data_IF_596590944828
#
_entry.id   IF_596590944828
#
_cell.length_a   1.000
_cell.length_b   1.000
_cell.length_c   1.000
_cell.angle_alpha   90.00
_cell.angle_beta   90.00
_cell.angle_gamma   90.00
#
_symmetry.space_group_name_H-M   'P 1'
#
loop_
_entity.id
_entity.type
_entity.pdbx_description
1 polymer ?
#
# COMPACT_ATOMS: atom_id res chain seq x y z
N UNK A 1 6.80 -1.33 -8.80
CA UNK A 1 5.16 -2.07 -9.46
C UNK A 1 4.56 -0.95 -10.52
N UNK A 2 4.88 -1.65 -11.81
CA UNK A 2 4.21 -1.05 -13.01
C UNK A 2 2.96 -1.39 -13.30
N UNK A 3 1.98 -0.56 -13.01
CA UNK A 3 0.60 -1.15 -13.85
C UNK A 3 1.00 -0.69 -15.10
N UNK A 4 1.35 -1.97 -16.04
CA UNK A 4 0.89 -1.67 -17.45
C UNK A 4 -0.67 -1.62 -18.08
N UNK A 5 -1.35 -1.28 -17.16
CA UNK A 5 -2.99 -1.55 -17.88
C UNK A 5 -3.66 0.19 -17.18
N UNK A 6 -4.82 0.03 -18.09
CA UNK A 6 -5.48 1.54 -17.47
C UNK A 6 -5.90 1.06 -16.05
N UNK A 7 -5.32 1.75 -15.00
CA UNK A 7 -5.85 2.05 -13.52
C UNK A 7 -6.85 2.76 -12.75
N UNK A 8 -7.76 2.65 -11.86
CA UNK A 8 -7.84 3.72 -10.80
C UNK A 8 -7.68 3.58 -9.64
N UNK A 9 -7.08 4.65 -9.00
CA UNK A 9 -7.05 4.24 -7.35
C UNK A 9 -8.17 4.81 -6.80
N UNK A 10 -9.09 4.15 -5.83
CA UNK A 10 -10.33 4.33 -5.40
C UNK A 10 -10.07 4.40 -3.74
N UNK A 11 -10.39 5.27 -3.15
CA UNK A 11 -10.31 5.51 -1.70
C UNK A 11 -11.27 3.96 -1.04
N UNK A 12 -10.94 3.41 0.06
CA UNK A 12 -11.88 2.72 1.35
C UNK A 12 -11.55 3.28 2.50
N UNK A 13 -13.50 3.87 2.18
CA UNK A 13 -13.86 4.76 3.88
C UNK A 13 -13.76 4.06 4.69
N UNK A 14 -14.59 3.01 4.25
CA UNK A 14 -15.48 1.65 5.61
C UNK A 14 -14.82 0.64 5.11
N UNK A 15 -13.77 0.22 5.60
CA UNK A 15 -13.27 -1.49 5.32
C UNK A 15 -14.59 -2.02 6.79
N UNK A 16 -14.81 -3.43 6.38
CA UNK A 16 -15.69 -4.12 6.63
C UNK A 16 -15.07 -4.62 8.32
N UNK A 17 -13.80 -5.11 7.98
CA UNK A 17 -12.54 -4.74 9.40
C UNK A 17 -12.31 -3.68 9.55
N UNK A 18 -11.56 -3.27 10.23
CA UNK A 18 -10.95 -2.08 10.54
C UNK A 18 -9.17 -2.68 11.16
N UNK A 19 -9.30 -3.73 11.29
CA UNK A 19 -8.01 -4.39 11.52
C UNK A 19 -7.37 -4.92 10.74
N UNK A 20 -7.85 -5.18 9.53
CA UNK A 20 -7.81 -5.96 8.07
C UNK A 20 -8.01 -5.40 7.03
N UNK A 21 -7.91 -3.93 6.49
CA UNK A 21 -8.27 -3.29 5.61
C UNK A 21 -8.52 -3.32 4.30
N UNK A 22 -7.64 -4.02 4.21
CA UNK A 22 -7.07 -4.94 2.79
C UNK A 22 -8.06 -6.28 2.48
N UNK A 23 -8.68 -6.94 3.63
CA UNK A 23 -9.64 -7.68 3.19
C UNK A 23 -11.19 -7.75 2.15
N UNK A 24 -11.15 -6.02 2.71
CA UNK A 24 -12.35 -5.15 2.41
C UNK A 24 -12.05 -4.79 0.88
N UNK A 25 -10.98 -5.15 0.33
CA UNK A 25 -10.70 -4.56 -0.82
C UNK A 25 -10.77 -5.64 -2.16
N UNK A 26 -12.08 -6.10 -1.98
CA UNK A 26 -12.22 -7.57 -2.79
C UNK A 26 -12.75 -6.88 -4.19
N UNK A 27 -12.64 -7.81 -5.34
CA UNK A 27 -13.47 -7.68 -6.72
C UNK A 27 -15.14 -7.21 -6.78
N UNK A 28 -15.81 -7.55 -5.83
CA UNK A 28 -17.42 -7.68 -5.30
C UNK A 28 -17.37 -6.39 -4.91
N UNK A 29 -16.57 -5.87 -3.99
CA UNK A 29 -16.37 -4.10 -3.52
C UNK A 29 -16.16 -3.35 -4.55
N UNK A 30 -15.15 -3.96 -6.03
CA UNK A 30 -15.11 -2.98 -6.94
C UNK A 30 -17.01 -2.62 -7.64
N UNK A 31 -17.08 -3.66 -8.02
CA UNK A 31 -18.10 -4.36 -8.62
C UNK A 31 -19.69 -3.27 -8.12
N UNK A 32 -19.45 -3.30 -6.48
CA UNK A 32 -20.26 -2.17 -6.43
C UNK A 32 -20.32 -1.01 -6.22
N UNK A 33 -19.28 -0.12 -6.24
CA UNK A 33 -19.27 0.91 -6.87
C UNK A 33 -19.56 1.47 -7.55
N UNK A 34 -20.03 0.44 -9.00
CA UNK A 34 -20.47 0.87 -10.02
C UNK A 34 -20.04 1.06 -10.89
N UNK A 35 -18.46 1.81 -10.87
CA UNK A 35 -17.70 2.65 -11.50
C UNK A 35 -17.71 2.04 -13.64
N UNK A 36 -17.71 2.91 -14.07
CA UNK A 36 -17.68 2.74 -15.66
C UNK A 36 -16.54 1.49 -15.85
N UNK A 37 -15.48 1.67 -15.34
CA UNK A 37 -14.59 0.60 -15.65
C UNK A 37 -14.40 -0.80 -14.96
N UNK A 38 -15.43 -0.73 -13.95
CA UNK A 38 -15.63 -2.18 -13.25
C UNK A 38 -17.37 -2.52 -13.58
N UNK A 39 -17.78 -2.26 -14.75
CA UNK A 39 -19.25 -2.15 -15.35
C UNK A 39 -18.97 -3.37 -16.82
N UNK A 40 -19.74 -4.28 -15.91
CA UNK A 40 -19.73 -5.47 -16.99
C UNK A 40 -18.84 -6.40 -16.72
N UNK A 41 -17.81 -6.55 -15.77
CA UNK A 41 -16.70 -7.18 -15.82
C UNK A 41 -17.41 -8.17 -14.56
N UNK A 42 -16.96 -9.95 -14.57
CA UNK A 42 -17.69 -10.87 -14.35
C UNK A 42 -16.41 -11.20 -12.86
N UNK A 43 -16.75 -11.69 -11.92
CA UNK A 43 -15.64 -12.81 -11.20
C UNK A 43 -15.20 -13.79 -11.81
N UNK A 44 -14.55 -14.23 -12.69
CA UNK A 44 -14.21 -15.52 -12.92
C UNK A 44 -14.43 -16.34 -12.23
N UNK A 45 -13.63 -17.96 -12.68
CA UNK A 45 -13.91 -18.61 -11.96
C UNK A 45 -12.30 -18.62 -11.08
N UNK A 46 -12.35 -18.19 -9.74
CA UNK A 46 -10.86 -18.24 -9.39
C UNK A 46 -10.99 -20.00 -9.14
N UNK A 47 -9.25 -19.86 -9.51
CA UNK A 47 -8.60 -21.02 -9.22
C UNK A 47 -7.91 -21.11 -8.12
N UNK A 48 -8.30 -21.96 -7.08
CA UNK A 48 -7.28 -21.86 -5.35
C UNK A 48 -5.95 -22.05 -6.07
N UNK A 49 -5.53 -23.22 -6.70
CA UNK A 49 -4.34 -23.43 -7.03
C UNK A 49 -3.29 -22.32 -7.23
N UNK A 50 -3.71 -20.99 -7.85
CA UNK A 50 -2.84 -19.61 -8.70
C UNK A 50 -2.72 -18.88 -7.44
N UNK A 51 -3.62 -18.69 -6.40
CA UNK A 51 -3.45 -18.03 -5.19
C UNK A 51 -2.86 -16.79 -6.08
N UNK A 52 -2.83 -16.07 -7.07
CA UNK A 52 -2.51 -15.02 -7.70
C UNK A 52 -3.24 -13.68 -7.85
N UNK A 53 -4.37 -13.76 -7.69
CA UNK A 53 -5.08 -12.70 -7.80
C UNK A 53 -6.00 -12.52 -9.33
N UNK A 54 -5.44 -13.14 -10.05
CA UNK A 54 -5.33 -12.05 -11.34
C UNK A 54 -6.23 -13.21 -12.28
N UNK A 55 -7.59 -13.93 -11.52
CA UNK A 55 -8.23 -14.32 -12.64
C UNK A 55 -10.00 -13.78 -12.56
N UNK A 56 -10.34 -13.27 -13.53
CA UNK A 56 -11.34 -12.18 -13.87
C UNK A 56 -10.84 -10.90 -14.43
N UNK A 57 -11.84 -9.83 -15.26
CA UNK A 57 -11.60 -8.71 -16.18
C UNK A 57 -11.14 -7.98 -15.18
N UNK A 58 -10.84 -7.92 -13.70
CA UNK A 58 -10.65 -7.02 -12.90
C UNK A 58 -9.24 -7.42 -11.74
N UNK A 59 -8.37 -6.78 -11.62
CA UNK A 59 -7.25 -6.82 -10.57
C UNK A 59 -7.58 -5.91 -9.76
N UNK A 60 -8.00 -6.49 -8.27
CA UNK A 60 -8.27 -5.31 -7.15
C UNK A 60 -7.15 -5.65 -6.64
N UNK A 61 -6.22 -4.67 -6.39
CA UNK A 61 -4.58 -4.48 -5.18
C UNK A 61 -5.11 -3.37 -4.12
N UNK A 62 -4.98 -3.84 -3.08
CA UNK A 62 -5.02 -3.00 -1.79
C UNK A 62 -3.43 -2.48 -1.68
N UNK A 63 -4.13 -1.06 -1.65
CA UNK A 63 -2.33 -0.26 -1.37
C UNK A 63 -2.88 0.32 0.11
N UNK A 64 -2.27 0.01 0.94
CA UNK A 64 -2.02 0.47 2.40
C UNK A 64 -0.65 1.66 2.23
N UNK A 65 -1.82 2.71 2.16
CA UNK A 65 -0.13 3.82 1.99
C UNK A 65 0.86 3.95 3.71
N UNK A 66 -0.02 3.53 4.92
CA UNK A 66 0.66 3.30 5.78
C UNK A 66 1.11 1.71 6.38
N UNK A 67 1.50 1.64 5.48
CA UNK A 67 2.15 0.36 5.91
C UNK A 67 3.03 0.16 7.33
N UNK A 68 3.17 -0.92 8.52
CA UNK A 68 4.06 -0.76 9.34
C UNK A 68 5.52 -0.85 8.86
N UNK A 69 5.79 -1.12 7.64
CA UNK A 69 7.05 -1.48 7.15
C UNK A 69 7.90 -0.26 6.70
N UNK A 70 6.85 0.75 6.09
CA UNK A 70 6.98 2.02 5.51
C UNK A 70 7.57 2.96 6.36
N UNK A 71 6.60 2.64 7.70
CA UNK A 71 6.71 3.58 9.12
C UNK A 71 8.37 3.04 9.82
N UNK A 72 8.36 1.84 10.05
CA UNK A 72 9.27 1.59 10.46
C UNK A 72 10.92 1.73 9.53
N UNK A 73 11.12 2.14 8.17
CA UNK A 73 11.82 2.66 7.54
C UNK A 73 12.58 3.82 7.10
N UNK A 74 11.32 4.71 7.81
CA UNK A 74 11.43 6.34 7.76
C UNK A 74 11.74 6.37 9.32
N UNK A 75 11.05 5.78 10.08
CA UNK A 75 11.81 5.77 11.49
C UNK A 75 13.28 5.82 11.60
N UNK A 76 14.10 4.70 11.10
CA UNK A 76 15.27 4.33 11.06
C UNK A 76 15.93 5.70 10.08
N UNK A 77 15.88 5.92 9.10
CA UNK A 77 16.19 6.98 8.45
C UNK A 77 16.82 8.53 9.61
N UNK A 78 15.35 8.99 9.80
CA UNK A 78 15.30 9.97 10.62
C UNK A 78 16.31 9.84 12.32
N UNK A 79 16.36 8.64 12.58
CA UNK A 79 17.37 8.19 14.07
C UNK A 79 18.93 8.52 13.18
N UNK A 80 18.90 7.55 11.93
CA UNK A 80 20.35 7.88 11.38
C UNK A 80 20.76 9.28 11.44
N UNK A 81 20.00 9.76 10.55
CA UNK A 81 20.42 11.62 10.10
C UNK A 81 20.85 12.31 11.54
N UNK A 82 19.28 12.04 12.42
CA UNK A 82 19.86 12.50 13.73
C UNK A 82 21.06 12.21 14.61
N UNK A 83 21.43 11.19 14.61
CA UNK A 83 22.67 10.83 15.15
C UNK A 83 23.90 11.25 14.22
N UNK A 84 23.93 11.18 12.94
CA UNK A 84 24.67 11.76 12.57
C UNK A 84 25.02 13.58 13.09
N UNK A 85 24.11 14.05 12.48
CA UNK A 85 24.04 15.53 12.85
C UNK A 85 24.53 16.26 14.52
N UNK A 86 23.78 14.98 15.06
CA UNK A 86 24.47 15.50 16.55
C UNK A 86 25.74 15.06 16.98
N UNK A 87 26.12 13.73 16.23
CA UNK A 87 27.58 13.52 16.25
C UNK A 87 28.86 14.16 15.71
N UNK A 88 28.36 15.09 14.68
CA UNK A 88 29.29 15.76 13.68
C UNK A 88 29.25 17.67 14.69
N UNK A 89 27.82 17.63 15.38
CA UNK A 89 27.85 18.58 16.04
C UNK A 89 28.95 19.03 17.21
N UNK A 90 28.77 17.65 17.69
CA UNK A 90 29.51 17.51 19.41
C UNK A 90 30.99 17.37 19.14
N UNK A 91 31.68 16.66 17.78
CA UNK A 91 32.63 16.57 17.00
C UNK A 91 33.13 17.57 16.72
N UNK A 92 32.33 18.85 15.97
CA UNK A 92 32.87 20.06 15.44
C UNK A 92 33.24 21.09 16.86
N UNK A 93 32.53 20.58 17.97
CA UNK A 93 32.52 21.63 19.20
C UNK A 93 33.97 21.36 20.20
N UNK A 94 34.26 19.63 19.95
CA UNK A 94 35.60 19.36 20.65
C UNK A 94 36.53 19.12 20.22
N UNK A 95 36.61 19.47 18.54
CA UNK A 95 38.00 19.99 17.96
C UNK A 95 38.17 21.49 18.10
N UNK A 96 37.18 22.46 18.63
CA UNK A 96 37.46 23.80 18.58
C UNK A 96 37.75 24.38 20.10
N UNK A 97 37.58 23.01 20.54
CA UNK A 97 38.12 23.64 22.47
C UNK A 97 39.66 22.92 22.65
#
# INVERSE_FOLDING_TARGET
ICFGANYTILHLDIPDTPSQPCLSCTKKWCLNQNLPICRGATLGDTDPDTATGKEGDVEARCFQRDSPRDQLVVTIFLLTVFGLLLGAGIKSRLHKA
#
